data_IF_129817697321
#
_entry.id   IF_129817697321
#
_cell.length_a   1.000
_cell.length_b   1.000
_cell.length_c   1.000
_cell.angle_alpha   90.00
_cell.angle_beta   90.00
_cell.angle_gamma   90.00
#
_symmetry.space_group_name_H-M   'P 1'
#
loop_
_entity.id
_entity.type
_entity.pdbx_description
1 polymer ?
#
# COMPACT_ATOMS: atom_id res chain seq x y z
N UNK A 1 9.90 -10.81 -17.44
CA UNK A 1 9.16 -9.77 -16.78
C UNK A 1 9.57 -8.47 -17.62
N UNK A 2 10.60 -7.67 -18.08
CA UNK A 2 10.59 -7.08 -19.22
C UNK A 2 9.31 -6.91 -19.94
N UNK A 3 9.16 -8.08 -20.69
CA UNK A 3 8.28 -8.05 -21.66
C UNK A 3 7.15 -7.78 -21.42
N UNK A 4 6.23 -7.86 -19.76
CA UNK A 4 5.36 -7.43 -19.43
C UNK A 4 5.06 -5.77 -19.08
N UNK A 5 6.34 -5.38 -19.22
CA UNK A 5 6.27 -4.00 -18.86
C UNK A 5 6.53 -3.70 -20.15
N UNK A 6 7.12 -3.77 -21.16
CA UNK A 6 6.86 -3.36 -22.88
C UNK A 6 5.67 -3.66 -23.26
N UNK A 7 4.89 -4.84 -23.25
CA UNK A 7 3.37 -4.50 -23.91
C UNK A 7 2.71 -3.35 -23.22
N UNK A 8 2.34 -3.57 -21.77
CA UNK A 8 1.93 -2.38 -21.30
C UNK A 8 2.35 -0.88 -21.49
N UNK A 9 3.58 -0.75 -21.37
CA UNK A 9 3.93 0.71 -21.85
C UNK A 9 3.72 0.77 -23.31
N UNK A 10 3.51 -0.17 -24.27
CA UNK A 10 3.86 0.53 -25.84
C UNK A 10 1.91 0.09 -25.55
N UNK A 11 1.86 -0.76 -25.43
CA UNK A 11 0.41 -0.98 -25.38
C UNK A 11 -1.15 0.00 -25.25
N UNK A 12 -0.73 0.00 -23.85
CA UNK A 12 -1.44 1.47 -23.45
C UNK A 12 -2.01 2.47 -24.42
N UNK A 13 -0.63 3.22 -24.80
CA UNK A 13 -0.72 4.03 -25.40
C UNK A 13 -1.33 4.13 -27.27
N UNK A 14 -1.26 2.78 -27.68
CA UNK A 14 -1.55 2.19 -28.75
C UNK A 14 -3.21 2.68 -28.71
N UNK A 15 -3.37 1.58 -27.87
CA UNK A 15 -5.26 1.33 -27.28
C UNK A 15 -5.66 2.45 -27.64
N UNK A 16 -4.98 3.75 -26.47
CA UNK A 16 -5.53 5.43 -26.63
C UNK A 16 -5.51 5.67 -28.08
N UNK A 17 -4.76 5.91 -28.61
CA UNK A 17 -4.73 6.56 -29.90
C UNK A 17 -5.76 5.56 -30.77
N UNK A 18 -6.16 5.08 -30.76
CA UNK A 18 -6.98 4.48 -31.36
C UNK A 18 -8.67 4.57 -31.20
N UNK A 19 -8.44 4.95 -29.13
CA UNK A 19 -9.49 5.60 -28.91
C UNK A 19 -10.06 6.77 -29.27
N UNK A 20 -8.97 7.62 -29.29
CA UNK A 20 -9.00 8.86 -29.52
C UNK A 20 -9.58 9.43 -31.13
N UNK A 21 -8.87 8.50 -31.79
CA UNK A 21 -9.61 8.57 -33.70
C UNK A 21 -10.74 8.30 -33.58
N UNK A 22 -11.29 6.86 -32.87
CA UNK A 22 -12.92 6.80 -32.69
C UNK A 22 -13.60 7.51 -32.32
N UNK A 23 -13.35 7.42 -31.63
CA UNK A 23 -14.33 8.94 -30.45
C UNK A 23 -14.07 10.45 -31.26
N UNK A 24 -12.94 10.69 -31.51
CA UNK A 24 -12.89 11.86 -32.31
C UNK A 24 -13.22 11.88 -33.65
N UNK A 25 -13.57 10.58 -34.29
CA UNK A 25 -14.48 10.60 -35.74
C UNK A 25 -16.23 10.59 -35.30
N UNK A 26 -16.44 9.73 -33.88
CA UNK A 26 -17.85 10.27 -33.81
C UNK A 26 -18.31 11.48 -33.42
N UNK A 27 -17.83 12.24 -32.67
CA UNK A 27 -17.96 13.37 -31.69
C UNK A 27 -17.55 14.58 -31.95
N UNK A 28 -16.83 14.25 -33.13
CA UNK A 28 -15.48 15.46 -33.44
C UNK A 28 -14.32 15.80 -32.44
N UNK A 29 -13.39 16.57 -33.08
CA UNK A 29 -12.09 16.64 -32.39
C UNK A 29 -12.17 17.68 -31.58
N UNK A 30 -13.09 18.81 -31.00
CA UNK A 30 -13.00 20.05 -30.24
C UNK A 30 -13.87 19.28 -29.26
N UNK A 31 -14.96 18.60 -29.65
CA UNK A 31 -15.70 17.89 -28.52
C UNK A 31 -14.89 16.66 -27.59
N UNK A 32 -14.17 16.12 -28.50
CA UNK A 32 -12.75 14.97 -27.21
C UNK A 32 -11.97 15.42 -26.50
N UNK A 33 -11.53 16.85 -27.01
CA UNK A 33 -10.66 17.52 -26.50
C UNK A 33 -11.32 18.14 -25.00
N UNK A 34 -12.72 18.03 -24.90
CA UNK A 34 -13.16 19.35 -24.20
C UNK A 34 -13.51 17.84 -23.20
N UNK A 35 -13.65 16.73 -23.65
CA UNK A 35 -14.12 15.83 -22.46
C UNK A 35 -12.64 15.48 -22.31
N UNK A 36 -11.28 15.76 -22.56
CA UNK A 36 -10.73 14.95 -22.21
C UNK A 36 -10.25 16.00 -20.96
N UNK A 37 -10.50 17.18 -21.14
CA UNK A 37 -10.37 18.48 -20.33
C UNK A 37 -11.03 18.38 -19.04
N UNK A 38 -12.08 17.38 -19.40
CA UNK A 38 -13.61 17.65 -18.38
C UNK A 38 -13.02 16.64 -17.05
N UNK A 39 -12.53 15.14 -18.25
CA UNK A 39 -12.16 14.24 -17.13
C UNK A 39 -10.82 14.12 -15.98
N UNK A 40 -9.55 14.94 -17.05
CA UNK A 40 -8.94 15.66 -16.10
C UNK A 40 -8.87 16.82 -14.89
N UNK A 41 -10.23 17.45 -15.34
CA UNK A 41 -10.26 18.10 -14.07
C UNK A 41 -11.42 17.61 -13.15
N UNK A 42 -12.08 16.74 -13.28
CA UNK A 42 -13.22 15.75 -13.00
C UNK A 42 -12.41 15.07 -12.00
N UNK A 43 -10.82 14.54 -12.59
CA UNK A 43 -10.35 13.43 -11.79
C UNK A 43 -9.31 14.50 -10.81
N UNK A 44 -9.05 15.32 -11.37
CA UNK A 44 -8.15 16.31 -10.48
C UNK A 44 -8.91 17.03 -9.00
N UNK A 45 -10.26 16.99 -9.30
CA UNK A 45 -11.09 17.71 -8.10
C UNK A 45 -11.33 16.57 -7.44
N UNK A 46 -11.71 15.25 -7.49
CA UNK A 46 -11.96 14.06 -6.81
C UNK A 46 -10.80 13.38 -6.18
N UNK A 47 -9.29 13.50 -6.93
CA UNK A 47 -7.94 13.20 -6.07
C UNK A 47 -8.08 14.25 -4.95
N UNK A 48 -7.98 15.55 -4.80
CA UNK A 48 -8.39 16.71 -4.07
C UNK A 48 -8.83 16.60 -2.48
N UNK A 49 -10.15 16.00 -2.80
CA UNK A 49 -11.33 15.86 -2.53
C UNK A 49 -10.98 14.48 -1.37
N UNK A 50 -10.88 13.62 -1.73
CA UNK A 50 -10.57 12.04 -1.03
C UNK A 50 -9.64 11.77 -0.73
N UNK A 51 -8.50 12.81 -1.22
CA UNK A 51 -6.80 12.68 -0.85
C UNK A 51 -6.45 13.26 0.29
N UNK A 52 -6.95 14.67 0.84
CA UNK A 52 -7.54 15.14 1.96
C UNK A 52 -7.99 14.23 2.61
N UNK A 53 -9.17 14.01 2.48
CA UNK A 53 -9.89 13.79 3.49
C UNK A 53 -9.37 11.66 3.90
N UNK A 54 -8.21 10.93 3.14
CA UNK A 54 -7.95 10.16 3.19
C UNK A 54 -6.35 10.81 4.40
N UNK A 55 -5.73 11.57 3.85
CA UNK A 55 -4.46 11.87 4.84
C UNK A 55 -4.98 12.76 6.24
N UNK A 56 -6.19 13.45 6.28
CA UNK A 56 -6.44 13.76 7.52
C UNK A 56 -7.00 12.21 8.62
N UNK A 57 -7.79 11.05 7.71
CA UNK A 57 -7.76 10.29 8.89
C UNK A 57 -6.61 9.52 9.35
N UNK A 58 -5.59 9.08 8.29
CA UNK A 58 -4.10 8.94 8.71
C UNK A 58 -3.67 9.49 9.68
N UNK A 59 -3.84 10.67 9.20
CA UNK A 59 -3.25 11.83 10.59
C UNK A 59 -3.91 11.29 11.99
N UNK A 60 -4.79 11.39 12.36
CA UNK A 60 -5.86 10.89 13.07
C UNK A 60 -5.60 9.77 13.88
N UNK A 61 -5.44 8.64 12.89
CA UNK A 61 -4.89 7.36 13.35
C UNK A 61 -3.48 7.45 14.09
N UNK A 62 -2.63 8.22 13.52
CA UNK A 62 -1.38 8.22 14.21
C UNK A 62 -1.18 8.82 15.58
N UNK A 63 -2.15 10.16 15.99
CA UNK A 63 -2.53 10.96 16.90
C UNK A 63 -3.06 9.71 17.57
N UNK A 64 -3.50 8.91 17.48
CA UNK A 64 -4.27 7.88 18.42
C UNK A 64 -3.23 6.52 18.74
N UNK A 65 -1.98 6.66 18.13
CA UNK A 65 -1.03 5.78 18.02
C UNK A 65 -1.16 4.58 17.58
N UNK A 66 -2.11 4.25 16.73
CA UNK A 66 -3.13 3.46 15.24
C UNK A 66 -1.98 3.72 14.36
N UNK A 67 -1.01 2.44 13.88
CA UNK A 67 -1.03 2.41 12.63
C UNK A 67 -1.99 2.77 11.01
N UNK A 68 -2.18 3.37 10.44
CA UNK A 68 -2.61 3.63 9.51
C UNK A 68 -2.32 2.95 8.15
N UNK A 69 -2.74 1.11 8.36
CA UNK A 69 -2.41 1.16 7.32
C UNK A 69 -3.68 1.03 6.17
N UNK A 70 -4.66 0.95 6.71
CA UNK A 70 -5.81 1.01 5.96
C UNK A 70 -5.70 2.51 4.60
N UNK A 71 -5.38 3.34 5.11
CA UNK A 71 -5.29 4.94 4.95
C UNK A 71 -4.24 4.95 3.75
N UNK A 72 -2.88 4.01 4.21
CA UNK A 72 -2.28 4.25 3.64
C UNK A 72 -2.23 4.02 1.73
N UNK A 73 -2.88 2.61 2.13
CA UNK A 73 -3.32 1.74 1.09
C UNK A 73 -4.16 2.47 0.16
N UNK A 74 -5.27 2.84 0.90
CA UNK A 74 -6.22 4.06 0.04
C UNK A 74 -5.58 5.51 -0.57
N UNK A 75 -4.55 5.85 0.03
CA UNK A 75 -3.62 6.94 -0.41
C UNK A 75 -2.93 6.66 -1.33
N UNK A 76 -2.14 5.25 -1.74
CA UNK A 76 -1.19 4.93 -2.30
C UNK A 76 -2.60 4.49 -4.11
N UNK A 77 -3.36 3.70 -3.91
CA UNK A 77 -4.79 3.74 -4.88
C UNK A 77 -5.05 4.56 -5.46
N UNK A 78 -5.48 5.96 -4.32
CA UNK A 78 -5.25 7.42 -5.24
C UNK A 78 -4.65 7.91 -6.14
N UNK A 79 -3.51 8.11 -5.21
CA UNK A 79 -2.00 8.26 -6.23
C UNK A 79 -1.94 7.98 -7.35
N UNK A 80 -1.90 6.45 -7.56
CA UNK A 80 -2.71 5.82 -9.08
C UNK A 80 -3.33 5.81 -9.52
N UNK A 81 -4.56 6.23 -9.32
CA UNK A 81 -5.66 6.51 -9.79
C UNK A 81 -5.70 7.98 -10.26
N UNK A 82 -4.78 8.85 -9.32
CA UNK A 82 -4.50 10.03 -9.91
C UNK A 82 -3.66 10.11 -11.19
N UNK A 83 -2.53 9.45 -10.86
CA UNK A 83 -1.63 9.57 -11.93
C UNK A 83 -2.18 8.69 -13.28
N UNK A 84 -3.01 8.03 -13.22
CA UNK A 84 -3.80 7.94 -14.78
C UNK A 84 -4.55 8.59 -14.97
N UNK A 85 -5.17 9.32 -14.59
CA UNK A 85 -6.39 9.96 -14.57
C UNK A 85 -5.45 11.76 -15.16
N UNK A 86 -4.14 12.20 -14.45
CA UNK A 86 -3.48 13.29 -15.25
C UNK A 86 -3.05 13.27 -16.55
N UNK A 87 -2.43 11.37 -16.78
CA UNK A 87 -2.22 11.40 -18.26
C UNK A 87 -3.45 11.22 -19.42
N UNK A 88 -4.20 12.15 -19.69
CA UNK A 88 -5.34 12.15 -20.67
C UNK A 88 -5.57 10.53 -21.15
N UNK A 89 -6.24 9.91 -21.37
CA UNK A 89 -6.57 9.27 -21.93
C UNK A 89 -8.09 8.42 -21.67
N UNK A 90 -8.63 8.08 -23.11
CA UNK A 90 -9.97 7.21 -22.41
C UNK A 90 -9.90 5.87 -21.59
N UNK A 91 -9.15 5.27 -22.04
CA UNK A 91 -9.64 4.01 -21.77
C UNK A 91 -8.33 4.27 -20.50
N UNK A 92 -6.78 4.80 -20.16
CA UNK A 92 -6.66 4.98 -18.63
C UNK A 92 -7.23 6.16 -17.81
N UNK A 93 -8.26 7.27 -18.09
CA UNK A 93 -9.33 7.55 -17.58
C UNK A 93 -10.59 6.84 -16.61
N UNK A 94 -10.77 5.79 -17.66
CA UNK A 94 -11.88 4.52 -17.12
C UNK A 94 -10.78 3.72 -16.05
N UNK A 95 -9.81 3.54 -16.38
CA UNK A 95 -8.97 2.92 -15.01
C UNK A 95 -8.81 3.56 -14.00
N UNK A 96 -8.47 5.12 -14.32
CA UNK A 96 -8.42 5.44 -13.14
C UNK A 96 -9.48 6.42 -12.84
N UNK A 97 -11.07 6.14 -13.01
CA UNK A 97 -12.26 7.11 -12.35
C UNK A 97 -12.48 5.26 -11.65
N UNK A 98 -12.19 3.91 -12.02
CA UNK A 98 -13.01 2.89 -11.54
C UNK A 98 -12.14 2.91 -10.37
N UNK A 99 -10.41 2.77 -10.36
CA UNK A 99 -10.10 2.65 -9.27
C UNK A 99 -10.35 3.81 -8.07
N UNK A 100 -10.47 4.87 -8.19
CA UNK A 100 -11.31 5.86 -7.60
C UNK A 100 -12.68 5.36 -6.78
N UNK A 101 -13.07 4.43 -7.10
CA UNK A 101 -14.73 4.06 -6.62
C UNK A 101 -13.89 3.33 -5.19
N UNK A 102 -14.93 3.87 -3.86
CA UNK A 102 -14.60 2.96 -2.67
C UNK A 102 -14.67 1.73 -3.07
N UNK A 103 -15.88 0.89 -3.29
CA UNK A 103 -16.04 -0.66 -3.29
C UNK A 103 -14.75 -1.06 -4.15
N UNK A 104 -14.29 -0.42 -4.65
CA UNK A 104 -12.71 -1.27 -5.80
C UNK A 104 -12.03 -0.81 -5.04
N UNK A 105 -11.34 -0.20 -3.85
CA UNK A 105 -10.51 -0.36 -3.41
C UNK A 105 -10.56 -1.33 -2.46
N UNK A 106 -11.64 -1.05 -1.96
CA UNK A 106 -11.95 -2.29 -0.59
C UNK A 106 -12.05 -3.94 -0.97
N UNK A 107 -12.32 -3.44 -2.48
CA UNK A 107 -12.15 -5.29 -3.22
C UNK A 107 -10.78 -5.46 -3.69
N UNK A 108 -9.96 -4.73 -3.88
CA UNK A 108 -8.44 -4.92 -4.30
C UNK A 108 -8.01 -5.31 -2.84
N UNK A 109 -8.22 -4.61 -1.97
CA UNK A 109 -7.52 -4.61 -0.66
C UNK A 109 -7.60 -5.95 0.04
N UNK A 110 -8.56 -6.69 -0.03
CA UNK A 110 -9.44 -7.60 0.44
C UNK A 110 -8.65 -8.98 0.04
N UNK A 111 -8.66 -9.05 -1.96
CA UNK A 111 -7.70 -9.41 -2.58
C UNK A 111 -6.47 -9.82 -2.26
N UNK A 112 -5.82 -8.34 -2.29
CA UNK A 112 -4.17 -8.44 -1.96
C UNK A 112 -3.92 -9.30 -1.02
N UNK A 113 -4.74 -9.02 0.34
CA UNK A 113 -4.43 -9.53 1.26
C UNK A 113 -4.58 -10.61 1.52
N UNK A 114 -5.47 -11.08 1.02
CA UNK A 114 -5.94 -12.73 0.82
C UNK A 114 -4.27 -12.96 -0.03
N UNK A 115 -3.89 -12.66 -0.82
CA UNK A 115 -3.02 -13.34 -1.68
C UNK A 115 -1.51 -13.24 -0.84
N UNK A 116 -1.32 -11.91 -0.10
CA UNK A 116 -0.09 -12.01 0.66
C UNK A 116 -0.36 -13.04 1.90
N UNK A 117 -1.09 -13.29 2.62
CA UNK A 117 -1.55 -14.10 3.10
C UNK A 117 -1.34 -15.86 3.06
N UNK A 118 -1.55 -15.45 1.58
CA UNK A 118 -1.50 -17.39 1.32
C UNK A 118 -0.22 -17.53 0.67
N UNK A 119 0.72 -16.57 0.46
CA UNK A 119 2.27 -16.41 0.27
C UNK A 119 3.44 -15.98 0.50
N UNK A 120 2.88 -15.11 1.88
CA UNK A 120 4.14 -14.85 3.16
C UNK A 120 3.91 -15.56 4.29
N UNK A 121 4.22 -15.96 5.07
CA UNK A 121 4.64 -16.34 5.99
C UNK A 121 4.63 -15.22 7.48
N UNK A 122 3.50 -14.20 6.41
CA UNK A 122 3.07 -13.49 7.70
C UNK A 122 1.88 -13.67 8.92
N UNK A 123 2.74 -14.19 9.85
CA UNK A 123 2.01 -14.20 11.09
C UNK A 123 1.88 -13.02 11.31
N UNK A 124 0.68 -12.36 11.06
CA UNK A 124 -0.65 -11.19 11.63
C UNK A 124 -0.41 -11.38 12.78
N UNK A 125 0.43 -10.68 13.78
CA UNK A 125 0.18 -11.34 15.10
C UNK A 125 -0.81 -10.18 15.55
N UNK A 126 -2.24 -10.62 15.33
CA UNK A 126 -3.07 -9.69 15.77
C UNK A 126 -2.61 -9.75 17.50
N UNK A 127 -2.38 -8.92 18.09
CA UNK A 127 -2.06 -8.28 18.89
C UNK A 127 -3.44 -7.96 19.47
N UNK A 128 -4.59 -9.24 19.92
CA UNK A 128 -5.66 -9.16 20.57
C UNK A 128 -4.83 -8.79 21.69
N UNK A 129 -5.37 -7.42 22.15
CA UNK A 129 -5.67 -7.10 23.83
C UNK A 129 -6.66 -8.20 24.26
N UNK A 130 -6.02 -9.39 25.07
CA UNK A 130 -6.28 -10.36 25.70
C UNK A 130 -5.42 -10.49 26.97
N UNK A 131 -5.29 -9.98 27.90
CA UNK A 131 -4.95 -9.79 29.04
C UNK A 131 -3.96 -10.68 29.59
N UNK A 132 -3.26 -11.91 29.11
CA UNK A 132 -2.82 -12.92 29.33
C UNK A 132 -0.98 -12.02 29.52
N UNK A 133 -0.14 -13.07 30.30
CA UNK A 133 1.14 -12.53 30.56
C UNK A 133 1.75 -12.87 29.04
N UNK A 134 2.45 -11.97 28.67
CA UNK A 134 3.15 -11.70 27.34
C UNK A 134 4.44 -12.81 27.08
N UNK A 135 4.65 -13.09 26.01
CA UNK A 135 5.77 -14.30 25.78
C UNK A 135 6.98 -13.24 26.25
N UNK A 136 7.59 -14.49 27.42
CA UNK A 136 8.76 -14.10 28.18
C UNK A 136 9.95 -14.23 26.87
N UNK A 137 10.81 -13.04 26.87
CA UNK A 137 11.44 -13.62 25.57
C UNK A 137 13.01 -13.68 26.51
N UNK A 138 13.38 -14.94 26.59
CA UNK A 138 14.61 -15.45 27.79
C UNK A 138 15.80 -14.95 26.31
N UNK A 139 16.38 -14.00 26.80
CA UNK A 139 17.52 -13.01 25.95
C UNK A 139 18.83 -13.78 26.42
N UNK A 140 19.77 -14.48 25.95
CA UNK A 140 20.83 -14.95 26.42
C UNK A 140 21.87 -13.76 26.17
N UNK A 141 22.35 -13.37 27.13
CA UNK A 141 23.08 -12.30 27.51
C UNK A 141 24.50 -12.44 27.76
N UNK A 142 25.55 -12.15 27.14
CA UNK A 142 27.16 -12.10 27.87
C UNK A 142 27.59 -10.82 28.24
N UNK A 143 27.87 -11.06 29.75
CA UNK A 143 28.31 -9.73 30.54
C UNK A 143 29.60 -9.60 30.16
N UNK A 144 29.46 -8.55 29.61
CA UNK A 144 30.92 -7.52 28.81
C UNK A 144 31.81 -6.38 29.83
N UNK A 145 31.30 -6.82 31.06
CA UNK A 145 31.85 -5.52 32.43
C UNK A 145 33.16 -6.01 31.98
N UNK A 146 34.25 -5.55 32.25
CA UNK A 146 35.48 -5.66 31.79
C UNK A 146 35.61 -5.72 33.53
N UNK A 147 36.25 -6.89 34.34
CA UNK A 147 36.79 -7.27 35.04
C UNK A 147 38.03 -6.41 35.29
N UNK A 148 38.83 -5.79 36.57
CA UNK A 148 39.65 -4.63 36.51
C UNK A 148 41.02 -5.65 36.38
N UNK A 149 41.24 -6.75 35.93
CA UNK A 149 42.47 -7.79 35.67
C UNK A 149 42.08 -7.84 34.25
N UNK A 150 41.58 -7.96 33.37
CA UNK A 150 41.42 -8.36 31.97
C UNK A 150 41.48 -9.47 31.73
N UNK A 151 40.61 -10.35 32.35
CA UNK A 151 40.37 -11.83 32.03
C UNK A 151 38.91 -12.33 31.61
N UNK A 152 38.76 -12.96 30.89
CA UNK A 152 36.80 -12.97 30.89
C UNK A 152 36.59 -13.81 31.91
N UNK A 153 36.06 -13.63 32.97
CA UNK A 153 35.28 -14.78 34.10
C UNK A 153 33.92 -15.32 33.16
N UNK A 154 34.01 -17.15 33.14
CA UNK A 154 33.74 -17.81 32.97
C UNK A 154 32.70 -17.90 34.24
N UNK A 155 31.42 -18.03 33.80
CA UNK A 155 30.62 -18.48 34.88
C UNK A 155 29.83 -19.74 34.46
N UNK A 156 30.72 -20.79 35.51
CA UNK A 156 30.64 -22.19 35.81
C UNK A 156 29.60 -22.22 36.13
N UNK A 157 28.48 -22.83 35.28
CA UNK A 157 27.08 -22.94 35.86
C UNK A 157 26.71 -23.99 36.42
N UNK A 158 26.38 -24.25 37.99
CA UNK A 158 26.47 -25.13 38.49
C UNK A 158 25.46 -25.92 38.26
N UNK A 159 25.32 -27.16 38.16
CA UNK A 159 24.00 -28.06 38.25
C UNK A 159 23.04 -27.69 39.22
N UNK A 160 21.46 -27.19 38.26
CA UNK A 160 20.43 -27.14 39.36
C UNK A 160 19.84 -28.27 40.45
N UNK A 161 19.67 -28.05 40.89
CA UNK A 161 18.75 -29.52 42.17
C UNK A 161 18.03 -30.42 41.05
N UNK A 162 18.43 -31.59 40.90
CA UNK A 162 17.53 -32.57 40.74
C UNK A 162 16.05 -32.85 41.60
N UNK A 163 15.25 -32.08 40.12
CA UNK A 163 13.76 -32.69 40.62
C UNK A 163 13.42 -34.38 40.67
N UNK A 164 13.05 -34.46 41.81
CA UNK A 164 12.67 -36.26 42.40
C UNK A 164 11.09 -35.93 42.25
#
# INVERSE_FOLDING_TARGET
MGAILFIILVGVPIVEIALFIEVGGLIGFWSTIGVVVLTALAGTTLLRLQGLATLKKAQASLEQNRFPMDEVFDGLCLAVAGALLLTPGFFTDGIGLVLFLPPLRNFLRHHIARILAERGHVKVQTTGLNGGPGPVIDGEFEDITPSEDGSPERFDKKPGPNED
#
